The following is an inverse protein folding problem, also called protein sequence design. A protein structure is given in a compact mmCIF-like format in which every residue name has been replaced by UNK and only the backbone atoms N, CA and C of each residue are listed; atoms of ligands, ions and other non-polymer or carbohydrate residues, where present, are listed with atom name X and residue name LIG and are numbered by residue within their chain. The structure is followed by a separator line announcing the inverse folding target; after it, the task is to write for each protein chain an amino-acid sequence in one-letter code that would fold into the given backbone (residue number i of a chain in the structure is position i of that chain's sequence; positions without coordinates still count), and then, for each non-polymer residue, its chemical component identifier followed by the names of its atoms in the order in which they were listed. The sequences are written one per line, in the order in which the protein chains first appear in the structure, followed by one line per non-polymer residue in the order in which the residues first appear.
data_IF_952441821602
#
_entry.id   IF_952441821602
#
_cell.length_a   1.000
_cell.length_b   1.000
_cell.length_c   1.000
_cell.angle_alpha   90.00
_cell.angle_beta   90.00
_cell.angle_gamma   90.00
#
_symmetry.space_group_name_H-M   'P 1'
#
loop_
_entity.id
_entity.type
_entity.pdbx_description
1 polymer ?
#
# COMPACT_ATOMS: atom_id res chain seq x y z
N UNK A 1 20.04 9.76 9.10
CA UNK A 1 20.23 8.99 7.74
C UNK A 1 18.96 7.77 8.31
N UNK A 2 19.26 6.69 9.78
CA UNK A 2 18.37 6.19 9.68
C UNK A 2 16.29 6.14 9.84
N UNK A 3 16.97 7.04 10.93
CA UNK A 3 15.38 7.53 11.34
C UNK A 3 14.65 8.48 10.41
N UNK A 4 14.82 9.29 9.40
CA UNK A 4 14.59 9.90 8.24
C UNK A 4 13.76 8.44 7.27
N UNK A 5 14.92 7.04 7.17
CA UNK A 5 14.53 6.46 6.08
C UNK A 5 13.12 5.59 6.79
N UNK A 6 13.05 4.96 8.02
CA UNK A 6 11.81 4.80 8.61
C UNK A 6 10.72 5.23 8.41
N UNK A 7 11.18 7.12 8.56
CA UNK A 7 9.94 7.51 8.22
C UNK A 7 9.34 7.68 7.11
N UNK A 8 10.21 7.46 6.32
CA UNK A 8 9.87 7.80 4.80
C UNK A 8 8.85 6.23 4.67
N UNK A 9 9.71 5.36 5.11
CA UNK A 9 8.80 4.32 4.54
C UNK A 9 7.42 3.79 5.13
N UNK A 10 6.92 4.38 6.54
CA UNK A 10 5.78 4.73 7.17
C UNK A 10 4.70 5.67 6.22
N UNK A 11 5.26 6.51 6.16
CA UNK A 11 4.39 7.39 4.88
C UNK A 11 4.55 6.83 3.88
N UNK A 12 5.34 5.91 2.95
CA UNK A 12 4.91 5.51 2.05
C UNK A 12 3.70 4.08 2.17
N UNK A 13 3.94 3.50 3.24
CA UNK A 13 3.42 2.42 4.11
C UNK A 13 1.66 3.20 3.86
N UNK A 14 1.87 4.24 4.82
CA UNK A 14 0.20 4.89 4.85
C UNK A 14 -0.54 5.33 3.74
N UNK A 15 0.25 5.56 2.73
CA UNK A 15 -0.15 5.98 1.17
C UNK A 15 -0.72 4.84 0.20
N UNK A 16 -0.04 4.15 0.61
CA UNK A 16 -0.26 2.92 -0.31
C UNK A 16 -1.80 2.06 0.42
N UNK A 17 -1.78 2.70 1.33
CA UNK A 17 -3.13 2.14 2.90
C UNK A 17 -4.54 3.06 2.00
N UNK A 18 -4.02 3.98 1.58
CA UNK A 18 -5.67 4.61 0.66
C UNK A 18 -5.47 4.55 -0.84
N UNK A 19 -4.22 3.52 -1.53
CA UNK A 19 -4.47 3.06 -2.76
C UNK A 19 -5.74 1.71 -2.84
N UNK A 20 -6.47 1.83 -3.52
CA UNK A 20 -7.14 0.24 -3.91
C UNK A 20 -6.90 -0.50 -5.13
N UNK A 21 -6.71 0.57 -6.20
CA UNK A 21 -6.55 0.65 -7.56
C UNK A 21 -5.15 1.89 -8.12
N UNK A 22 -4.11 0.80 -9.31
CA UNK A 22 -3.61 2.06 -9.85
C UNK A 22 -4.45 3.42 -10.36
N UNK A 23 -5.78 3.21 -10.19
CA UNK A 23 -6.46 4.86 -10.57
C UNK A 23 -6.37 5.77 -9.22
N UNK A 24 -6.07 5.11 -8.22
CA UNK A 24 -6.35 5.92 -7.15
C UNK A 24 -5.10 6.79 -7.00
N UNK A 25 -4.28 6.62 -6.94
CA UNK A 25 -2.15 7.59 -6.53
C UNK A 25 -3.20 8.55 -6.83
N UNK A 26 -3.49 9.37 -7.59
CA UNK A 26 -3.66 10.91 -7.38
C UNK A 26 -3.95 11.17 -6.36
N UNK A 27 -5.57 10.29 -5.95
CA UNK A 27 -6.36 11.02 -4.96
C UNK A 27 -5.67 10.77 -3.68
N UNK A 28 -4.77 9.40 -3.64
CA UNK A 28 -3.96 9.08 -2.34
C UNK A 28 -3.07 9.79 -1.82
N UNK A 29 -1.96 10.63 -2.88
CA UNK A 29 -1.45 10.92 -2.72
C UNK A 29 -1.84 12.72 -2.78
N UNK A 30 -3.05 13.42 -3.01
CA UNK A 30 -4.05 14.54 -2.40
C UNK A 30 -4.10 14.26 -1.16
N UNK A 31 -4.55 13.18 -0.39
CA UNK A 31 -5.30 12.84 1.06
C UNK A 31 -3.77 13.25 1.74
N UNK A 32 -2.94 12.48 1.42
CA UNK A 32 -1.45 12.70 1.97
C UNK A 32 -1.47 14.03 2.92
N UNK A 33 -1.47 14.78 1.50
CA UNK A 33 -1.39 16.28 2.03
C UNK A 33 -2.14 16.65 2.86
N UNK A 34 -3.19 16.67 2.44
CA UNK A 34 -4.72 16.66 3.34
C UNK A 34 -4.56 16.75 4.97
N UNK A 35 -3.71 15.22 4.70
CA UNK A 35 -3.16 14.71 6.55
C UNK A 35 -1.99 15.07 7.00
N UNK A 36 -1.61 15.94 6.07
CA UNK A 36 0.04 16.19 6.51
C UNK A 36 1.14 15.41 6.57
N UNK A 37 0.89 14.27 5.87
CA UNK A 37 1.84 12.56 5.53
C UNK A 37 3.21 13.42 4.79
N UNK A 38 2.89 14.18 4.21
CA UNK A 38 3.61 14.57 3.07
C UNK A 38 3.30 16.15 2.79
N UNK A 39 4.74 17.03 2.51
CA UNK A 39 4.59 18.02 2.31
C UNK A 39 4.48 18.47 0.35
N UNK A 40 4.00 19.85 0.36
CA UNK A 40 3.81 19.85 -1.51
C UNK A 40 4.97 19.68 -1.62
N UNK A 41 6.00 20.14 -1.32
CA UNK A 41 7.12 19.74 -2.31
C UNK A 41 8.31 18.47 -2.14
N UNK A 42 6.79 17.27 -1.73
CA UNK A 42 7.42 16.13 -1.70
C UNK A 42 6.86 15.51 -2.36
N UNK A 43 5.82 16.01 -3.09
CA UNK A 43 4.21 15.68 -3.80
C UNK A 43 5.16 14.70 -5.24
N UNK A 44 6.01 15.14 -6.13
CA UNK A 44 6.27 14.45 -7.26
C UNK A 44 7.50 13.24 -6.75
N UNK A 45 7.81 13.49 -5.86
CA UNK A 45 8.89 12.40 -4.94
C UNK A 45 8.42 11.09 -4.69
N UNK A 46 7.28 11.43 -3.56
CA UNK A 46 6.39 10.38 -3.56
C UNK A 46 5.47 9.67 -4.51
N UNK A 47 5.04 10.47 -5.14
CA UNK A 47 3.85 10.20 -6.49
C UNK A 47 4.95 9.20 -6.88
N UNK A 48 6.27 9.66 -7.65
CA UNK A 48 6.92 8.60 -8.60
C UNK A 48 7.02 7.08 -7.91
N UNK A 49 7.32 7.11 -6.55
CA UNK A 49 7.48 6.05 -5.90
C UNK A 49 6.29 4.87 -5.60
N UNK A 50 5.51 6.24 -5.43
CA UNK A 50 4.11 4.70 -5.36
C UNK A 50 3.73 4.36 -6.90
N UNK A 51 3.89 5.16 -7.66
CA UNK A 51 3.57 4.82 -9.62
C UNK A 51 4.29 3.63 -9.70
N UNK A 52 5.73 3.79 -8.64
CA UNK A 52 6.63 2.45 -9.58
C UNK A 52 6.09 1.24 -8.84
N UNK A 53 5.76 1.45 -7.26
CA UNK A 53 5.25 0.01 -6.77
C UNK A 53 3.73 -0.20 -7.50
N UNK A 54 2.89 0.01 -7.47
CA UNK A 54 1.63 0.19 -8.35
C UNK A 54 1.92 -0.75 -9.51
N UNK A 55 2.46 -0.04 -10.31
CA UNK A 55 2.57 -0.79 -11.70
C UNK A 55 4.34 -1.83 -11.97
N UNK A 56 4.56 -2.25 -11.02
CA UNK A 56 5.75 -3.25 -10.75
C UNK A 56 5.40 -4.19 -10.91
N UNK A 57 5.66 -5.26 -12.09
CA UNK A 57 5.12 -6.36 -12.87
C UNK A 57 4.92 -7.41 -12.17
N UNK A 58 5.23 -7.72 -10.45
CA UNK A 58 5.29 -8.63 -9.70
C UNK A 58 4.01 -8.68 -8.66
N UNK A 59 3.87 -6.60 -8.66
CA UNK A 59 2.96 -6.45 -7.77
C UNK A 59 1.70 -6.06 -8.20
N UNK A 60 1.73 -5.16 -9.32
CA UNK A 60 0.67 -5.36 -10.61
C UNK A 60 -0.77 -5.78 -10.34
N UNK A 61 -0.69 -6.85 -9.82
CA UNK A 61 -1.67 -7.78 -9.95
C UNK A 61 -2.55 -7.18 -8.36
N UNK A 62 -2.16 -6.95 -7.65
CA UNK A 62 -2.69 -6.57 -6.06
C UNK A 62 -3.10 -5.42 -6.26
N UNK A 63 -2.91 -4.21 -7.19
CA UNK A 63 -3.59 -3.05 -7.68
C UNK A 63 -4.30 -3.00 -8.75
N UNK A 64 -4.82 -4.22 -9.39
CA UNK A 64 -5.59 -4.47 -10.95
C UNK A 64 -7.03 -4.14 -10.23
N UNK A 65 -7.89 -3.30 -11.01
CA UNK A 65 -9.41 -3.46 -10.88
C UNK A 65 -10.39 -4.46 -10.98
N UNK A 66 -11.12 -4.42 -9.36
CA UNK A 66 -12.21 -5.18 -9.61
C UNK A 66 -11.94 -6.59 -8.42
N UNK A 67 -10.12 -6.15 -7.77
CA UNK A 67 -9.90 -7.11 -6.70
C UNK A 67 -10.59 -6.75 -5.86
N UNK A 68 -10.95 -7.25 -4.46
CA UNK A 68 -11.35 -7.09 -3.35
C UNK A 68 -9.70 -6.94 -2.28
N UNK A 69 -9.85 -5.19 -1.83
CA UNK A 69 -8.60 -5.10 -1.03
C UNK A 69 -9.17 -4.82 0.31
N UNK A 70 -8.55 -5.98 0.83
CA UNK A 70 -8.29 -5.95 2.44
C UNK A 70 -7.23 -5.35 3.06
N UNK A 71 -6.71 -4.10 3.11
CA UNK A 71 -6.03 -3.52 4.17
C UNK A 71 -5.82 -3.75 5.81
N UNK A 72 -4.52 -4.29 6.51
CA UNK A 72 -4.46 -4.62 8.08
C UNK A 72 -5.55 -5.63 8.27
N UNK A 73 -5.82 -6.76 7.69
CA UNK A 73 -6.89 -7.18 8.20
C UNK A 73 -6.21 -8.60 9.19
N UNK A 74 -6.83 -9.11 10.08
CA UNK A 74 -5.87 -9.76 11.15
C UNK A 74 -6.58 -11.40 10.36
N UNK A 75 -5.81 -12.20 9.89
CA UNK A 75 -5.84 -13.85 9.80
C UNK A 75 -5.88 -14.34 11.05
N UNK A 76 -6.77 -14.85 11.62
CA UNK A 76 -6.45 -15.73 12.88
C UNK A 76 -6.59 -17.26 12.22
N UNK A 77 -5.54 -18.10 12.71
CA UNK A 77 -5.08 -19.21 12.63
C UNK A 77 -6.06 -20.16 13.57
N UNK A 78 -6.54 -21.57 13.11
CA UNK A 78 -7.01 -22.39 14.14
C UNK A 78 -5.70 -23.32 15.11
N UNK A 79 -4.62 -22.94 14.99
CA UNK A 79 -3.57 -23.07 15.38
C UNK A 79 -2.19 -22.02 14.95
N UNK A 80 -1.71 -21.84 16.02
CA UNK A 80 -0.34 -21.19 15.57
C UNK A 80 -0.63 -19.32 16.13
N UNK A 81 0.37 -18.43 15.32
CA UNK A 81 -0.12 -17.11 16.02
C UNK A 81 -1.32 -16.57 14.72
N UNK A 82 -1.63 -15.69 15.21
CA UNK A 82 -2.04 -14.38 14.34
C UNK A 82 -1.34 -13.70 13.14
N UNK A 83 -1.92 -13.62 12.27
CA UNK A 83 -1.17 -12.77 11.03
C UNK A 83 -1.68 -11.53 10.43
N UNK A 84 -0.82 -10.62 10.23
CA UNK A 84 -1.54 -9.05 10.15
C UNK A 84 -0.75 -8.92 8.79
N UNK A 85 -1.44 -8.86 7.73
CA UNK A 85 -0.30 -8.22 6.39
C UNK A 85 -0.91 -6.91 6.52
N UNK A 86 0.26 -6.38 5.40
CA UNK A 86 -0.28 -5.16 5.49
C UNK A 86 -1.45 -4.88 4.31
N UNK A 87 -1.38 -5.46 3.40
CA UNK A 87 -2.61 -5.84 2.42
C UNK A 87 -2.95 -7.38 1.84
N UNK A 88 -3.92 -7.59 2.33
CA UNK A 88 -4.88 -8.69 1.47
C UNK A 88 -5.57 -8.16 0.31
N UNK A 89 -5.18 -9.68 -0.72
CA UNK A 89 -6.01 -8.99 -1.90
C UNK A 89 -6.42 -10.12 -2.68
N UNK A 90 -8.20 -10.44 -2.37
CA UNK A 90 -8.89 -11.45 -3.23
C UNK A 90 -9.21 -11.47 -4.74
N UNK A 91 -8.78 -11.38 -5.39
CA UNK A 91 -8.58 -12.23 -6.76
C UNK A 91 -10.25 -12.38 -7.33
N UNK A 92 -10.70 -12.28 -8.45
CA UNK A 92 -11.92 -12.88 -9.16
C UNK A 92 -12.09 -14.31 -9.31
N UNK A 93 -10.53 -14.58 -9.11
CA UNK A 93 -10.51 -16.12 -9.09
C UNK A 93 -10.36 -16.99 -7.97
N UNK A 94 -10.62 -16.39 -6.77
CA UNK A 94 -10.35 -16.28 -5.28
C UNK A 94 -9.01 -17.09 -5.10
N UNK A 95 -8.19 -16.56 -5.54
CA UNK A 95 -6.70 -16.02 -5.06
C UNK A 95 -6.33 -15.55 -3.36
N UNK A 96 -5.91 -15.39 -3.14
CA UNK A 96 -5.57 -14.37 -2.04
C UNK A 96 -3.78 -14.10 -1.83
N UNK A 97 -3.43 -13.04 -2.67
CA UNK A 97 -2.23 -12.92 -2.18
C UNK A 97 -2.65 -11.54 -0.95
N UNK A 98 -0.90 -11.71 -0.30
CA UNK A 98 -0.92 -11.17 0.94
C UNK A 98 0.57 -10.33 0.22
N UNK A 99 0.09 -8.85 1.00
CA UNK A 99 1.68 -8.09 0.53
C UNK A 99 2.14 -7.32 2.16
N UNK A 100 3.27 -7.26 2.26
CA UNK A 100 4.13 -6.70 3.20
C UNK A 100 4.79 -5.67 2.68
N UNK A 101 4.86 -4.44 3.24
CA UNK A 101 5.78 -3.68 2.37
C UNK A 101 6.87 -3.84 3.53
N UNK A 102 7.99 -3.90 2.91
CA UNK A 102 9.63 -3.71 4.26
C UNK A 102 9.93 -2.38 3.79
N UNK A 103 9.70 -1.82 4.98
CA UNK A 103 10.07 -0.35 4.87
C UNK A 103 11.51 -0.20 5.72
#
# INVERSE_FOLDING_TARGET
HRQEAIEYGNVVHEILSFVKTKNDVDLSITKAIERGLIKYNQKDLVYHTIQEIVNHSELSICFEEGNEVLNEQTIIQKEGKTIKPDRMVLTKNKEVYLLDYKT
#
